data_IF_664339613202
#
_entry.id   IF_664339613202
#
_cell.length_a   1.000
_cell.length_b   1.000
_cell.length_c   1.000
_cell.angle_alpha   90.00
_cell.angle_beta   90.00
_cell.angle_gamma   90.00
#
_symmetry.space_group_name_H-M   'P 1'
#
loop_
_entity.id
_entity.type
_entity.pdbx_description
1 polymer ?
#
# COMPACT_ATOMS: atom_id res chain seq x y z
N UNK A 1 10.43 7.97 -2.01
CA UNK A 1 9.32 8.29 -1.51
C UNK A 1 8.45 8.69 -2.86
N UNK A 2 6.90 8.66 -2.86
CA UNK A 2 6.06 9.29 -3.51
C UNK A 2 6.20 10.52 -4.41
N UNK A 3 6.82 11.65 -3.25
CA UNK A 3 6.85 12.74 -3.66
C UNK A 3 7.98 12.96 -4.62
N UNK A 4 8.95 12.31 -4.18
CA UNK A 4 10.03 12.34 -5.61
C UNK A 4 10.11 11.72 -7.05
N UNK A 5 9.25 10.54 -6.93
CA UNK A 5 8.64 9.86 -7.75
C UNK A 5 7.79 11.15 -8.86
N UNK A 6 6.87 11.42 -8.42
CA UNK A 6 6.27 12.91 -8.79
C UNK A 6 7.28 13.91 -9.11
N UNK A 7 7.99 14.54 -8.51
CA UNK A 7 8.49 14.84 -8.55
C UNK A 7 10.00 15.38 -10.24
N UNK A 8 10.35 13.45 -10.06
CA UNK A 8 10.75 13.08 -11.23
C UNK A 8 10.17 12.93 -12.66
N UNK A 9 8.93 12.00 -12.31
CA UNK A 9 7.98 11.99 -13.44
C UNK A 9 8.06 13.72 -14.01
N UNK A 10 7.80 14.26 -13.32
CA UNK A 10 6.90 15.54 -13.83
C UNK A 10 8.29 16.73 -14.65
N UNK A 11 9.47 16.01 -13.86
CA UNK A 11 10.44 16.93 -14.78
C UNK A 11 11.79 15.98 -15.89
N UNK A 12 10.63 14.61 -16.02
CA UNK A 12 11.51 14.05 -16.87
C UNK A 12 12.68 12.99 -16.98
N UNK A 13 12.52 13.17 -15.64
CA UNK A 13 14.15 12.58 -15.22
C UNK A 13 13.64 10.69 -14.77
N UNK A 14 12.49 10.44 -15.10
CA UNK A 14 12.24 9.14 -15.11
C UNK A 14 11.21 8.55 -15.41
N UNK A 15 10.82 7.20 -15.70
CA UNK A 15 9.65 7.18 -16.45
C UNK A 15 8.82 6.06 -15.77
N UNK A 16 7.47 6.01 -15.75
CA UNK A 16 6.48 4.96 -15.21
C UNK A 16 7.22 3.84 -15.38
N UNK A 17 7.82 3.32 -16.44
CA UNK A 17 8.25 1.92 -16.53
C UNK A 17 9.30 1.76 -15.91
N UNK A 18 10.21 2.44 -16.09
CA UNK A 18 12.00 2.51 -14.89
C UNK A 18 11.18 2.41 -13.51
N UNK A 19 10.43 3.04 -13.21
CA UNK A 19 9.99 3.40 -11.66
C UNK A 19 9.40 1.80 -11.43
N UNK A 20 8.65 1.36 -11.60
CA UNK A 20 8.33 -0.03 -11.93
C UNK A 20 9.01 -1.17 -12.19
N UNK A 21 9.79 -1.14 -13.15
CA UNK A 21 10.93 -1.93 -13.39
C UNK A 21 12.16 -1.78 -12.10
N UNK A 22 12.20 -0.89 -11.42
CA UNK A 22 13.01 -0.61 -10.39
C UNK A 22 12.54 -1.45 -8.92
N UNK A 23 11.21 -1.07 -8.80
CA UNK A 23 10.70 -1.76 -7.96
C UNK A 23 10.64 -3.38 -8.10
N UNK A 24 9.84 -3.90 -9.14
CA UNK A 24 10.29 -5.14 -9.55
C UNK A 24 11.35 -5.67 -9.06
N UNK A 25 12.43 -5.30 -9.70
CA UNK A 25 13.96 -6.03 -9.55
C UNK A 25 14.17 -5.69 -7.94
N UNK A 26 14.21 -4.82 -7.17
CA UNK A 26 14.02 -4.82 -5.59
C UNK A 26 13.65 -6.03 -5.11
N UNK A 27 12.34 -6.36 -5.59
CA UNK A 27 10.96 -6.71 -5.01
C UNK A 27 11.81 -8.59 -5.27
N UNK A 28 12.31 -8.58 -6.83
CA UNK A 28 13.20 -9.85 -6.85
C UNK A 28 14.39 -10.69 -5.92
N UNK A 29 14.93 -9.18 -5.97
CA UNK A 29 16.39 -9.18 -5.10
C UNK A 29 16.07 -9.12 -3.24
N UNK A 30 15.14 -8.67 -3.06
CA UNK A 30 15.08 -8.92 -1.83
C UNK A 30 14.12 -9.39 -0.84
N UNK A 31 12.85 -9.61 -1.55
CA UNK A 31 11.86 -10.51 -1.13
C UNK A 31 11.97 -11.88 -0.19
N UNK A 32 13.07 -12.53 -1.24
CA UNK A 32 13.27 -13.63 -1.00
C UNK A 32 14.07 -14.18 0.58
N UNK A 33 14.53 -13.06 1.25
CA UNK A 33 15.06 -13.25 2.30
C UNK A 33 13.66 -12.49 3.68
N UNK A 34 13.01 -11.22 2.80
CA UNK A 34 12.48 -10.20 3.75
C UNK A 34 10.63 -10.89 3.90
N UNK A 35 10.41 -11.78 2.96
CA UNK A 35 8.83 -12.08 2.78
C UNK A 35 8.03 -10.82 2.85
N UNK A 36 8.45 -9.50 2.42
CA UNK A 36 7.59 -8.42 2.64
C UNK A 36 5.99 -8.58 1.55
N UNK A 37 5.86 -8.81 0.16
CA UNK A 37 5.27 -9.67 -0.38
C UNK A 37 4.59 -11.16 -0.69
N UNK A 38 3.37 -11.23 -1.05
CA UNK A 38 3.43 -12.24 -1.26
C UNK A 38 2.02 -13.06 -2.52
N UNK A 39 2.04 -11.81 -2.90
CA UNK A 39 1.41 -11.70 -4.60
C UNK A 39 1.91 -11.11 -5.22
N UNK A 40 3.14 -11.07 -6.15
CA UNK A 40 3.30 -9.67 -7.06
C UNK A 40 3.01 -10.68 -8.66
N UNK A 41 2.84 -9.83 -9.75
CA UNK A 41 2.66 -10.03 -10.79
C UNK A 41 3.07 -8.99 -12.12
N UNK A 42 4.11 -9.29 -12.11
CA UNK A 42 5.37 -8.38 -13.05
C UNK A 42 4.34 -8.12 -14.41
N UNK A 43 4.04 -8.98 -14.88
CA UNK A 43 3.67 -8.75 -16.25
C UNK A 43 2.29 -7.60 -16.24
N UNK A 44 1.62 -7.68 -15.32
CA UNK A 44 0.06 -6.59 -14.97
C UNK A 44 0.57 -5.33 -14.09
N UNK A 45 1.80 -5.73 -13.36
CA UNK A 45 2.95 -4.33 -13.43
C UNK A 45 3.23 -3.69 -14.28
N UNK A 46 4.05 -4.08 -15.22
CA UNK A 46 4.37 -3.84 -16.52
C UNK A 46 3.97 -2.62 -17.32
N UNK A 47 2.41 -3.74 -17.17
CA UNK A 47 1.21 -3.40 -18.18
C UNK A 47 0.67 -1.59 -17.76
N UNK A 48 0.41 -1.80 -16.55
CA UNK A 48 0.08 -0.51 -15.84
C UNK A 48 1.07 0.58 -15.63
N UNK A 49 2.12 0.09 -15.61
CA UNK A 49 3.53 1.15 -16.16
C UNK A 49 3.58 1.66 -17.31
N UNK A 50 3.51 0.57 -18.66
CA UNK A 50 3.29 1.14 -20.08
C UNK A 50 1.74 2.16 -20.20
N UNK A 51 0.90 1.45 -19.76
CA UNK A 51 -0.19 2.27 -19.63
C UNK A 51 -0.42 3.88 -19.32
N UNK A 52 0.62 3.95 -18.27
CA UNK A 52 0.74 5.15 -17.21
C UNK A 52 1.38 6.17 -18.17
N UNK A 53 3.00 5.45 -18.80
CA UNK A 53 3.39 6.30 -19.55
C UNK A 53 2.54 6.97 -20.74
N UNK A 54 2.28 5.89 -21.55
CA UNK A 54 1.52 6.43 -22.59
C UNK A 54 0.49 7.89 -22.24
N UNK A 55 -0.22 7.45 -21.55
CA UNK A 55 -1.60 8.49 -20.85
C UNK A 55 -0.37 9.80 -20.27
N UNK A 56 0.32 9.80 -20.01
CA UNK A 56 1.38 11.15 -19.60
C UNK A 56 1.91 12.33 -20.65
N UNK A 57 1.74 11.19 -22.00
CA UNK A 57 1.96 12.18 -23.35
C UNK A 57 0.80 13.19 -23.42
N UNK A 58 -0.40 13.13 -22.87
CA UNK A 58 -1.39 13.60 -22.76
C UNK A 58 -1.69 14.78 -21.71
N UNK A 59 -0.77 13.73 -20.83
CA UNK A 59 -1.29 14.83 -18.82
C UNK A 59 -1.29 13.87 -18.63
N UNK A 60 -1.24 13.93 -16.81
CA UNK A 60 -1.32 12.61 -16.13
C UNK A 60 -3.04 13.20 -15.53
N UNK A 61 -3.53 11.50 -15.36
CA UNK A 61 -4.71 11.42 -15.24
C UNK A 61 -5.07 11.98 -13.95
N UNK A 62 -4.36 11.66 -12.25
CA UNK A 62 -4.12 12.14 -11.38
C UNK A 62 -2.97 12.36 -10.92
N UNK A 63 -3.05 12.48 -9.32
CA UNK A 63 -1.96 12.89 -8.60
C UNK A 63 -0.88 11.67 -8.25
N UNK A 64 -1.24 10.51 -8.37
CA UNK A 64 -0.29 9.77 -8.74
C UNK A 64 0.13 8.86 -9.97
N UNK A 65 -0.56 9.35 -11.21
CA UNK A 65 0.10 8.70 -12.46
C UNK A 65 1.14 8.08 -12.38
N UNK A 66 0.96 6.92 -12.81
CA UNK A 66 2.46 6.13 -12.88
C UNK A 66 3.44 6.09 -11.60
N UNK A 67 2.87 6.19 -10.05
CA UNK A 67 3.67 5.97 -9.26
C UNK A 67 3.18 4.78 -8.81
N UNK A 68 4.17 3.67 -8.29
CA UNK A 68 3.67 2.19 -7.80
C UNK A 68 3.46 2.10 -6.15
N UNK A 69 2.82 1.26 -5.78
CA UNK A 69 2.18 1.54 -4.36
C UNK A 69 1.68 0.37 -4.15
N UNK A 70 2.61 -0.44 -2.78
CA UNK A 70 1.98 -1.63 -2.28
C UNK A 70 1.16 -1.82 -1.37
N UNK A 71 0.27 -2.79 -1.71
CA UNK A 71 -1.36 -3.36 -1.25
C UNK A 71 -1.17 -4.23 -0.04
N UNK A 72 -1.80 -3.61 1.29
CA UNK A 72 -1.35 -4.99 2.47
C UNK A 72 -2.83 -6.23 1.82
N UNK A 73 -2.45 -7.26 1.94
CA UNK A 73 -3.36 -8.44 1.49
C UNK A 73 -4.49 -8.78 1.81
N UNK A 74 -4.94 -7.65 2.94
CA UNK A 74 -6.44 -7.61 3.36
C UNK A 74 -7.28 -6.62 2.53
N UNK A 75 -6.87 -5.95 1.88
CA UNK A 75 -7.71 -4.67 0.62
C UNK A 75 -8.24 -6.13 -0.81
N UNK A 76 -9.38 -6.27 -1.18
CA UNK A 76 -9.84 -6.40 -2.07
C UNK A 76 -9.09 -5.84 -3.36
N UNK A 77 -8.45 -6.52 -4.18
CA UNK A 77 -7.98 -6.00 -5.27
C UNK A 77 -8.46 -6.84 -6.38
N UNK A 78 -9.20 -6.12 -7.05
CA UNK A 78 -10.21 -6.87 -8.34
C UNK A 78 -8.95 -7.55 -9.11
N UNK A 79 -9.26 -9.18 -9.33
CA UNK A 79 -8.48 -10.00 -9.80
C UNK A 79 -7.36 -11.27 -9.00
N UNK A 80 -6.99 -10.55 -7.96
CA UNK A 80 -6.45 -11.08 -6.55
C UNK A 80 -6.65 -11.94 -5.92
N UNK A 81 -6.36 -12.87 -5.38
CA UNK A 81 -6.86 -12.89 -3.96
C UNK A 81 -6.48 -12.10 -3.04
N UNK A 82 -7.73 -12.02 -2.27
CA UNK A 82 -8.08 -11.64 -0.53
C UNK A 82 -7.72 -12.49 0.50
N UNK A 83 -6.22 -12.83 0.49
CA UNK A 83 -6.48 -13.66 1.56
C UNK A 83 -6.56 -13.28 3.02
N UNK A 84 -6.03 -12.21 3.63
CA UNK A 84 -5.89 -11.39 4.89
C UNK A 84 -4.86 -12.82 5.70
N UNK A 85 -3.81 -13.05 4.90
CA UNK A 85 -2.73 -13.96 5.99
C UNK A 85 -3.57 -15.45 6.09
N UNK A 86 -4.75 -16.15 6.07
CA UNK A 86 -5.56 -17.05 6.15
C UNK A 86 -5.35 -17.95 4.79
N UNK A 87 -4.79 -19.34 5.25
CA UNK A 87 -4.76 -19.92 3.69
C UNK A 87 -6.35 -20.47 2.82
N UNK A 88 -7.20 -20.68 3.83
CA UNK A 88 -8.47 -21.13 3.72
C UNK A 88 -9.38 -19.88 3.32
N UNK A 89 -8.79 -18.56 2.35
CA UNK A 89 -9.08 -17.72 1.67
C UNK A 89 -8.48 -17.21 0.79
N UNK A 90 -7.40 -18.62 0.05
CA UNK A 90 -6.54 -18.60 -1.31
C UNK A 90 -7.40 -18.11 -2.14
N UNK A 91 -8.49 -18.82 -2.18
CA UNK A 91 -9.61 -19.21 -3.62
C UNK A 91 -9.89 -17.93 -3.59
N UNK A 92 -10.10 -16.86 -2.87
CA UNK A 92 -11.13 -15.93 -2.38
C UNK A 92 -10.63 -14.73 -3.27
N UNK A 93 -10.54 -14.77 -4.60
CA UNK A 93 -10.53 -13.38 -5.76
C UNK A 93 -11.46 -12.46 -5.60
N UNK A 94 -10.97 -11.08 -5.30
CA UNK A 94 -12.02 -10.01 -5.55
C UNK A 94 -12.51 -9.74 -6.79
N UNK A 95 -14.23 -9.59 -6.89
CA UNK A 95 -14.44 -9.29 -8.08
C UNK A 95 -14.28 -7.98 -8.42
N UNK A 96 -14.49 -6.69 -7.70
CA UNK A 96 -14.08 -5.32 -7.39
C UNK A 96 -13.05 -5.03 -6.27
N UNK A 97 -12.78 -3.72 -6.57
CA UNK A 97 -11.28 -2.98 -5.97
C UNK A 97 -12.30 -2.70 -4.44
N UNK A 98 -11.58 -2.65 -3.43
CA UNK A 98 -11.64 -1.91 -1.64
C UNK A 98 -11.94 -0.11 -2.53
N UNK A 99 -12.96 0.39 -1.84
CA UNK A 99 -12.76 1.91 -2.30
C UNK A 99 -11.77 2.47 -1.92
N UNK A 100 -10.12 2.39 -1.23
CA UNK A 100 -9.46 3.25 -1.34
C UNK A 100 -8.74 2.26 -2.51
N UNK A 101 -8.77 1.34 -2.63
CA UNK A 101 -7.91 1.11 -4.35
C UNK A 101 -8.30 1.90 -5.73
N UNK A 102 -9.68 1.43 -5.53
CA UNK A 102 -10.48 2.17 -6.52
C UNK A 102 -9.90 3.98 -6.55
N UNK A 103 -9.79 4.18 -5.59
CA UNK A 103 -9.28 5.33 -5.41
C UNK A 103 -7.58 5.78 -5.57
N UNK A 104 -6.90 4.55 -6.10
CA UNK A 104 -5.58 4.88 -6.31
C UNK A 104 -5.74 4.55 -7.56
N UNK A 105 -6.40 3.62 -8.19
CA UNK A 105 -6.40 3.25 -9.70
C UNK A 105 -7.06 4.71 -10.18
N UNK A 106 -7.96 5.40 -9.60
CA UNK A 106 -8.24 6.72 -10.15
C UNK A 106 -7.40 7.91 -10.26
N UNK A 107 -6.50 7.64 -9.38
CA UNK A 107 -5.24 8.91 -9.31
C UNK A 107 -3.76 8.27 -10.27
N UNK A 108 -4.24 7.34 -10.71
CA UNK A 108 -3.46 6.90 -12.14
C UNK A 108 -2.63 5.51 -10.80
N UNK A 109 -2.23 5.45 -10.10
CA UNK A 109 -1.38 4.47 -9.22
C UNK A 109 -1.37 3.42 -10.00
N UNK A 110 0.20 2.42 -9.81
CA UNK A 110 0.38 1.03 -10.57
C UNK A 110 0.60 0.62 -8.92
N UNK A 111 -0.42 -0.61 -9.05
CA UNK A 111 -0.70 -1.40 -7.80
C UNK A 111 0.49 -2.30 -8.54
N UNK A 112 1.47 -2.34 -7.28
CA UNK A 112 2.68 -3.56 -6.90
C UNK A 112 2.61 -5.00 -7.03
N UNK A 113 1.68 -5.36 -5.73
CA UNK A 113 1.11 -6.12 -5.67
C UNK A 113 1.01 -6.27 -3.94
N UNK A 114 0.84 -7.76 -3.53
CA UNK A 114 -0.15 -7.83 -1.92
C UNK A 114 1.36 -7.95 -0.84
N UNK A 115 0.96 -6.87 -0.14
CA UNK A 115 2.27 -7.53 0.79
C UNK A 115 1.81 -8.42 2.21
N UNK A 116 2.41 -9.28 2.82
CA UNK A 116 2.47 -9.77 3.95
C UNK A 116 1.84 -9.05 5.08
N UNK A 117 1.08 -10.13 5.78
CA UNK A 117 0.35 -9.51 6.89
C UNK A 117 0.31 -11.04 8.30
N UNK A 118 0.31 -10.46 9.36
CA UNK A 118 -0.33 -11.39 10.55
C UNK A 118 -1.62 -11.78 10.04
N UNK A 119 -1.85 -13.29 10.27
CA UNK A 119 -2.93 -14.04 10.06
C UNK A 119 -4.39 -13.26 10.97
N UNK A 120 -5.17 -13.08 9.71
CA UNK A 120 -6.43 -12.38 9.98
C UNK A 120 -6.21 -10.83 10.39
N UNK A 121 -4.97 -10.51 10.47
CA UNK A 121 -4.60 -9.23 10.82
C UNK A 121 -4.61 -9.05 12.15
N UNK A 122 -4.64 -9.84 13.09
CA UNK A 122 -4.74 -10.26 14.45
C UNK A 122 -3.17 -10.71 15.16
N UNK A 123 -2.38 -9.71 14.58
CA UNK A 123 -0.63 -9.71 15.18
C UNK A 123 -0.23 -8.37 15.50
N UNK A 124 1.07 -8.84 16.10
CA UNK A 124 1.81 -7.32 16.52
C UNK A 124 3.15 -7.72 15.72
N UNK A 125 3.32 -8.16 14.58
CA UNK A 125 5.16 -9.25 14.26
C UNK A 125 5.30 -9.81 13.12
N UNK A 126 4.24 -9.70 11.93
CA UNK A 126 3.89 -10.32 10.81
C UNK A 126 4.85 -11.37 10.58
N UNK A 127 4.39 -12.64 11.83
CA UNK A 127 4.74 -14.08 11.38
C UNK A 127 3.53 -14.92 11.17
N UNK A 128 3.17 -15.09 9.53
CA UNK A 128 2.58 -15.46 9.24
C UNK A 128 3.10 -17.16 8.93
N UNK A 129 2.24 -17.85 9.89
CA UNK A 129 3.26 -19.85 9.76
C UNK A 129 2.57 -20.15 8.07
N UNK A 130 1.65 -19.28 7.14
CA UNK A 130 1.74 -19.88 6.06
C UNK A 130 2.43 -19.19 5.21
N UNK A 131 2.00 -18.10 5.35
CA UNK A 131 3.30 -17.03 4.25
C UNK A 131 4.38 -16.51 4.56
N UNK A 132 4.77 -17.15 5.45
CA UNK A 132 6.15 -16.46 6.00
C UNK A 132 6.45 -15.70 6.68
N UNK A 133 7.30 -15.47 7.92
CA UNK A 133 7.90 -14.25 8.65
C UNK A 133 8.11 -13.46 8.03
N UNK A 134 7.58 -11.83 8.11
CA UNK A 134 7.93 -10.52 7.26
C UNK A 134 9.38 -10.09 8.21
N UNK A 135 10.71 -10.07 7.29
CA UNK A 135 11.72 -9.66 8.77
C UNK A 135 11.78 -8.21 8.63
N UNK A 136 12.60 -7.98 9.37
CA UNK A 136 13.01 -6.12 9.10
C UNK A 136 14.43 -5.92 8.60
N UNK A 137 13.74 -5.41 7.51
CA UNK A 137 15.00 -4.39 6.74
C UNK A 137 16.86 -4.21 7.00
N UNK A 138 16.51 -3.46 8.52
CA UNK A 138 17.91 -3.40 8.93
C UNK A 138 18.28 -4.70 10.10
N UNK A 139 17.55 -5.51 10.46
CA UNK A 139 17.68 -6.83 10.99
C UNK A 139 17.29 -7.86 10.59
N UNK A 140 17.49 -8.85 9.58
CA UNK A 140 16.60 -10.13 9.54
C UNK A 140 16.44 -11.11 11.13
N UNK A 141 17.22 -10.78 11.77
CA UNK A 141 16.90 -12.20 13.47
C UNK A 141 15.81 -11.01 13.77
N UNK A 142 15.45 -9.87 13.83
CA UNK A 142 14.25 -9.30 14.31
C UNK A 142 12.53 -9.45 13.26
N UNK A 143 11.78 -9.31 13.59
CA UNK A 143 10.39 -8.80 13.08
C UNK A 143 10.59 -7.74 12.46
N UNK A 144 9.34 -7.32 11.72
CA UNK A 144 9.13 -6.05 10.91
C UNK A 144 7.77 -5.74 11.44
N UNK A 145 7.48 -6.06 12.89
CA UNK A 145 6.41 -5.66 13.00
C UNK A 145 5.25 -5.95 12.41
N UNK A 146 3.87 -5.40 13.51
CA UNK A 146 2.54 -5.95 12.53
C UNK A 146 1.24 -4.96 13.11
N UNK A 147 0.12 -5.68 12.27
CA UNK A 147 0.07 -6.85 11.15
C UNK A 147 0.05 -6.25 10.16
N UNK A 148 0.81 -4.86 9.26
CA UNK A 148 0.97 -4.72 8.41
C UNK A 148 2.73 -4.54 7.87
N UNK A 149 3.05 -5.54 8.34
CA UNK A 149 5.30 -5.75 8.77
C UNK A 149 5.43 -5.76 7.18
N UNK A 150 4.88 -6.40 5.99
CA UNK A 150 5.06 -6.69 5.03
C UNK A 150 5.39 -5.18 3.88
N UNK A 151 4.03 -4.09 4.11
CA UNK A 151 3.96 -3.02 4.13
C UNK A 151 5.21 -2.25 4.46
N UNK A 152 5.66 -2.21 5.43
CA UNK A 152 6.44 -1.77 6.43
C UNK A 152 7.81 -1.90 5.63
N UNK A 153 8.19 -3.09 5.69
CA UNK A 153 9.35 -4.07 5.25
C UNK A 153 9.95 -3.49 3.68
N UNK A 154 8.26 -3.21 2.71
CA UNK A 154 8.82 -3.21 1.60
C UNK A 154 8.92 -1.77 1.25
N UNK A 155 8.55 -0.58 1.84
CA UNK A 155 8.82 0.49 1.46
C UNK A 155 10.33 0.63 2.41
N UNK A 156 10.45 0.14 3.51
CA UNK A 156 12.19 0.58 4.21
C UNK A 156 13.00 -0.10 3.51
N UNK A 157 12.83 -1.14 2.91
CA UNK A 157 13.44 -1.97 1.88
C UNK A 157 13.73 -1.32 0.50
N UNK A 158 12.94 -0.47 -0.06
CA UNK A 158 13.10 0.49 -1.11
C UNK A 158 12.31 -0.53 -2.25
N UNK A 159 11.48 -1.68 -2.41
CA UNK A 159 10.97 -2.49 -2.73
C UNK A 159 9.71 -1.49 -3.50
N UNK A 160 8.89 -0.30 -2.79
CA UNK A 160 7.99 0.27 -2.85
C UNK A 160 8.68 1.78 -2.63
N UNK A 161 7.83 2.39 -3.06
CA UNK A 161 7.58 4.44 -2.53
C UNK A 161 6.95 4.91 -1.34
N UNK A 162 5.64 3.75 -1.60
CA UNK A 162 4.83 3.93 -0.54
C UNK A 162 4.09 2.48 -0.45
N UNK A 163 3.38 2.16 0.62
CA UNK A 163 2.36 1.54 0.83
C UNK A 163 1.07 1.87 1.77
N UNK A 164 0.04 1.09 1.37
CA UNK A 164 -0.96 0.93 2.32
C UNK A 164 -1.27 0.13 2.86
N UNK A 165 -2.01 -0.34 4.21
CA UNK A 165 -2.04 -1.07 5.65
C UNK A 165 -3.83 -0.44 6.10
N UNK A 166 -3.77 -1.74 7.14
CA UNK A 166 -4.82 -1.36 7.97
C UNK A 166 -4.36 -1.16 9.40
N UNK A 167 -4.75 -0.36 10.22
CA UNK A 167 -4.62 -0.18 11.30
C UNK A 167 -6.14 -0.34 12.76
N UNK A 168 -5.81 -1.27 13.32
CA UNK A 168 -6.62 -1.68 14.71
C UNK A 168 -6.75 -1.01 15.40
N UNK A 169 -4.94 -1.55 16.30
CA UNK A 169 -5.09 -1.08 17.84
C UNK A 169 -3.45 -0.72 17.31
N UNK A 170 -2.73 -0.44 16.02
CA UNK A 170 -1.45 -0.33 15.94
C UNK A 170 -0.72 -0.24 15.03
N UNK A 171 -1.27 -1.39 14.47
CA UNK A 171 -1.05 -2.38 12.90
C UNK A 171 -0.35 -1.26 11.27
N UNK A 172 -0.88 -0.21 11.96
CA UNK A 172 0.48 0.50 10.80
C UNK A 172 1.34 0.91 10.80
N UNK A 173 1.71 1.85 12.33
CA UNK A 173 2.15 2.67 13.20
C UNK A 173 3.42 1.79 14.10
N UNK A 174 2.75 0.30 14.10
CA UNK A 174 3.57 -0.48 15.05
C UNK A 174 4.59 -0.84 13.84
N UNK A 175 4.57 -1.60 12.71
CA UNK A 175 5.37 -1.80 11.85
C UNK A 175 6.68 -0.64 11.18
N UNK A 176 5.81 0.69 10.96
CA UNK A 176 6.20 1.90 10.65
C UNK A 176 7.77 2.19 11.71
N UNK A 177 7.59 2.51 13.39
CA UNK A 177 8.50 2.36 14.17
C UNK A 177 9.28 1.03 14.21
N UNK A 178 9.32 0.16 13.90
CA UNK A 178 10.23 -0.99 13.75
C UNK A 178 11.22 -1.03 12.80
N UNK A 179 10.85 -0.63 11.55
CA UNK A 179 11.26 -0.67 9.95
C UNK A 179 11.89 0.90 10.15
N UNK A 180 11.35 1.79 10.55
CA UNK A 180 12.47 3.38 9.96
C UNK A 180 11.08 3.97 9.70
N UNK A 181 9.90 3.83 9.49
CA UNK A 181 9.11 4.43 8.38
C UNK A 181 8.28 5.37 8.80
N UNK A 182 8.10 5.95 8.18
CA UNK A 182 6.96 7.43 8.34
C UNK A 182 5.62 6.15 8.16
N UNK A 183 4.49 6.42 9.00
CA UNK A 183 3.17 6.00 9.15
C UNK A 183 2.18 6.96 9.29
N UNK A 184 0.58 7.00 8.63
CA UNK A 184 -0.49 8.27 9.35
C UNK A 184 -1.27 6.83 9.61
N UNK A 185 -2.04 6.96 10.83
CA UNK A 185 -3.41 6.32 10.77
C UNK A 185 -4.10 7.33 11.18
N UNK A 186 -5.06 7.80 10.27
CA UNK A 186 -6.11 9.11 10.02
C UNK A 186 -7.31 9.08 10.69
N UNK A 187 -8.00 9.87 10.87
CA UNK A 187 -9.00 9.84 11.78
C UNK A 187 -9.85 8.42 11.37
N UNK A 188 -11.07 7.46 12.15
CA UNK A 188 -11.96 6.81 11.86
C UNK A 188 -12.77 7.61 10.59
N UNK A 189 -13.04 6.55 9.88
CA UNK A 189 -13.99 7.26 8.73
C UNK A 189 -13.22 7.81 7.61
N UNK A 190 -12.13 8.68 8.06
CA UNK A 190 -11.58 9.68 7.14
C UNK A 190 -11.06 9.11 5.44
N UNK A 191 -10.89 7.79 5.29
CA UNK A 191 -10.52 6.58 4.04
C UNK A 191 -11.30 5.43 4.30
N UNK A 192 -12.46 5.03 3.62
CA UNK A 192 -13.83 4.28 3.39
C UNK A 192 -12.12 2.85 3.51
N UNK A 193 -12.95 2.25 4.68
CA UNK A 193 -12.52 0.87 4.94
C UNK A 193 -13.63 -0.43 4.13
N UNK A 194 -14.70 0.09 2.55
CA UNK A 194 -14.91 -1.10 2.05
C UNK A 194 -14.24 -1.41 1.28
N UNK A 195 -14.47 -3.11 1.24
CA UNK A 195 -13.43 -4.10 0.58
C UNK A 195 -12.22 -4.30 1.35
N UNK A 196 -12.29 -4.06 3.13
CA UNK A 196 -11.16 -4.26 3.85
C UNK A 196 -12.12 -5.77 4.71
N UNK A 197 -11.28 -6.68 4.34
CA UNK A 197 -11.28 -7.97 5.53
C UNK A 197 -11.16 -7.50 7.16
N UNK A 198 -11.99 -7.47 7.64
CA UNK A 198 -11.94 -6.42 9.10
C UNK A 198 -11.40 -7.03 10.07
N UNK A 199 -10.43 -6.80 11.08
CA UNK A 199 -10.13 -7.52 12.08
C UNK A 199 -11.09 -6.43 12.63
N UNK A 200 -11.38 -5.60 13.44
CA UNK A 200 -12.66 -5.09 14.05
C UNK A 200 -13.04 -4.08 13.79
N UNK A 201 -14.38 -4.11 13.19
CA UNK A 201 -15.10 -2.72 11.93
C UNK A 201 -15.33 -1.42 12.58
N UNK A 202 -15.39 -1.56 14.17
CA UNK A 202 -15.33 -0.09 14.93
C UNK A 202 -14.23 0.30 15.42
N UNK A 203 -12.98 -0.50 14.90
CA UNK A 203 -11.62 0.15 15.03
C UNK A 203 -11.13 0.51 14.07
N UNK A 204 -10.80 -0.01 12.72
CA UNK A 204 -9.98 -0.38 12.03
C UNK A 204 -10.26 0.82 10.52
N UNK A 205 -9.02 1.26 10.59
CA UNK A 205 -9.06 2.23 9.43
C UNK A 205 -7.90 1.54 8.64
N UNK A 206 -8.05 2.65 7.52
CA UNK A 206 -6.83 2.33 6.45
C UNK A 206 -5.69 3.37 6.68
N UNK A 207 -4.53 2.99 6.59
CA UNK A 207 -3.65 3.61 7.25
C UNK A 207 -2.09 3.47 5.58
N UNK A 208 -1.39 4.62 5.68
CA UNK A 208 -0.38 4.44 4.80
C UNK A 208 0.85 4.88 5.33
N UNK A 209 1.80 4.15 4.74
CA UNK A 209 3.44 4.41 5.24
C UNK A 209 3.96 4.65 4.31
N UNK A 210 5.34 5.39 4.79
CA UNK A 210 6.16 6.52 3.55
C UNK A 210 7.54 6.75 3.97
N UNK A 211 7.98 7.18 3.25
CA UNK A 211 9.72 7.65 3.44
C UNK A 211 9.39 9.22 3.71
N UNK A 212 8.37 9.80 4.17
CA UNK A 212 8.57 11.57 4.32
C UNK A 212 7.05 11.59 4.69
N UNK A 213 6.78 12.77 5.61
CA UNK A 213 5.55 13.17 5.89
C UNK A 213 4.77 13.88 4.76
N UNK A 214 6.03 14.06 3.69
CA UNK A 214 5.11 14.72 2.25
C UNK A 214 4.54 13.68 1.78
N UNK A 215 5.11 12.15 1.71
CA UNK A 215 4.62 11.04 1.15
C UNK A 215 2.95 10.64 1.67
N UNK A 216 3.05 10.75 3.15
CA UNK A 216 1.81 10.54 3.58
C UNK A 216 0.66 11.74 2.79
N UNK A 217 1.13 12.77 3.15
CA UNK A 217 0.15 13.78 3.00
C UNK A 217 -0.52 14.01 1.55
N UNK A 218 0.14 13.08 0.46
CA UNK A 218 -0.23 13.03 -1.10
C UNK A 218 -0.88 12.09 -0.99
N UNK A 219 -0.82 11.22 -0.11
CA UNK A 219 -1.71 9.57 -0.37
C UNK A 219 -2.69 9.81 0.63
N UNK A 220 -2.85 10.59 1.60
CA UNK A 220 -3.78 11.11 2.16
C UNK A 220 -4.95 11.72 1.13
N UNK A 221 -4.45 12.95 0.50
CA UNK A 221 -5.13 13.73 -0.31
C UNK A 221 -5.92 12.92 -1.40
N UNK A 222 -5.01 11.55 -1.78
CA UNK A 222 -5.86 10.79 -2.78
C UNK A 222 -7.01 9.44 -2.10
N UNK A 223 -6.61 9.10 -1.12
CA UNK A 223 -7.50 8.34 -0.21
C UNK A 223 -8.50 8.69 0.08
N UNK A 224 -8.48 9.80 0.90
CA UNK A 224 -9.63 10.83 1.80
C UNK A 224 -10.57 11.20 1.10
N UNK A 225 -11.67 10.91 1.60
CA UNK A 225 -13.16 11.23 0.60
C UNK A 225 -14.39 10.33 1.34
N UNK A 226 -15.48 11.07 1.46
CA UNK A 226 -16.97 10.10 1.72
C UNK A 226 -17.15 9.07 0.60
N UNK A 227 -17.28 7.91 1.38
CA UNK A 227 -18.06 6.94 0.30
C UNK A 227 -19.58 6.97 1.13
N UNK A 228 -20.45 7.16 0.33
CA UNK A 228 -21.82 6.62 0.34
C UNK A 228 -22.16 5.25 1.12
N UNK A 229 -21.75 4.02 0.86
CA UNK A 229 -21.79 2.92 1.15
C UNK A 229 -20.80 2.15 1.88
N UNK A 230 -20.01 2.89 2.78
CA UNK A 230 -19.50 2.97 4.04
C UNK A 230 -19.87 3.60 5.01
N UNK A 231 -20.61 3.05 5.90
CA UNK A 231 -21.68 3.83 7.22
C UNK A 231 -20.56 4.46 8.17
N UNK A 232 -19.24 3.92 8.52
CA UNK A 232 -18.36 4.56 9.28
C UNK A 232 -17.85 5.86 8.45
N UNK A 233 -18.08 5.97 6.70
CA UNK A 233 -17.10 7.35 6.19
C UNK A 233 -17.80 8.59 6.57
N UNK A 234 -16.55 9.46 6.60
CA UNK A 234 -17.12 10.94 7.30
C UNK A 234 -17.02 11.58 5.59
N UNK A 235 -17.46 12.68 5.74
CA UNK A 235 -17.63 13.76 5.07
C UNK A 235 -16.45 15.02 5.55
N UNK A 236 -15.39 15.63 5.29
CA UNK A 236 -13.73 15.79 5.46
C UNK A 236 -14.94 17.16 5.51
N UNK A 237 -14.50 18.24 6.47
CA UNK A 237 -14.59 19.72 6.63
C UNK A 237 -12.85 20.15 6.65
N UNK A 238 -12.48 19.42 6.40
CA UNK A 238 -11.17 20.67 6.02
C UNK A 238 -10.59 20.32 5.30
N UNK A 239 -10.30 21.17 3.84
CA UNK A 239 -8.94 20.77 3.08
C UNK A 239 -7.71 20.99 3.25
N UNK A 240 -7.36 19.41 3.05
CA UNK A 240 -5.75 19.46 3.21
C UNK A 240 -5.28 20.17 2.26
N UNK A 241 -3.77 21.20 2.42
CA UNK A 241 -3.19 21.35 2.09
C UNK A 241 -1.94 21.06 1.72
N UNK A 242 -1.13 20.58 0.38
CA UNK A 242 0.11 20.26 0.33
C UNK A 242 1.06 21.36 1.34
N UNK A 243 1.95 20.36 2.37
CA UNK A 243 3.31 21.38 2.57
C UNK A 243 4.16 21.77 1.35
N UNK A 244 4.43 23.47 1.80
CA UNK A 244 5.23 24.23 0.89
C UNK A 244 6.29 23.62 0.51
#
# INVERSE_FOLDING_TARGET
GVWQCLHWLAAGRTTSEALAEACLTAIEQRNPELHAFVDVRPDIVLDQAASAQRRRRDGPIGRLDGVPVAIKDNFDVAGYPTRAGLPTREEQVARNDAHAIARLRAAGAILLGKTNLDEGALGAATRNPHFGTTRNPFDLNRVAGGSSGGSAAAVAAGMAPVAIGSDTLGSVRIPASYCGVFALKPTHGEISARGLVPAARRLDAVGILGRSVGDLVVMLQVLAGYDADDPRSRRRRVALQPPD
#
